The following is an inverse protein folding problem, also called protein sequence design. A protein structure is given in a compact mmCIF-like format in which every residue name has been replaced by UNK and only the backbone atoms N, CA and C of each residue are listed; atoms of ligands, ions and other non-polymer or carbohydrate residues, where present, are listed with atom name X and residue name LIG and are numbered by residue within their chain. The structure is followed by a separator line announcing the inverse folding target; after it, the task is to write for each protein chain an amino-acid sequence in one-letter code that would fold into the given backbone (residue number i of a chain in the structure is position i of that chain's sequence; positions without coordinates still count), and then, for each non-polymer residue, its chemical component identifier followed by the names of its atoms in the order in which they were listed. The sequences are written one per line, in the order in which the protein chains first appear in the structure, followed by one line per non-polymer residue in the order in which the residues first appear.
data_IF_626651960834
#
_entry.id   IF_626651960834
#
_cell.length_a   1.000
_cell.length_b   1.000
_cell.length_c   1.000
_cell.angle_alpha   90.00
_cell.angle_beta   90.00
_cell.angle_gamma   90.00
#
_symmetry.space_group_name_H-M   'P 1'
#
loop_
_entity.id
_entity.type
_entity.pdbx_description
1 polymer ?
#
# COMPACT_ATOMS: atom_id res chain seq x y z
N UNK A 1 -2.24 -9.94 19.60
CA UNK A 1 -3.39 -10.32 19.17
C UNK A 1 -4.40 -11.44 20.11
N UNK A 2 -4.13 -11.11 21.55
CA UNK A 2 -5.17 -11.24 22.78
C UNK A 2 -6.22 -10.59 22.84
N UNK A 3 -5.77 -9.29 22.35
CA UNK A 3 -6.70 -7.81 23.29
C UNK A 3 -7.81 -7.65 22.29
N UNK A 4 -7.98 -8.09 21.24
CA UNK A 4 -9.39 -8.61 20.68
C UNK A 4 -10.07 -9.56 21.38
N UNK A 5 -9.84 -9.94 21.83
CA UNK A 5 -10.96 -11.24 22.54
C UNK A 5 -11.45 -10.11 23.57
N UNK A 6 -11.14 -9.12 23.83
CA UNK A 6 -11.56 -8.00 25.02
C UNK A 6 -13.04 -7.48 24.87
N UNK A 7 -12.65 -7.07 23.97
CA UNK A 7 -13.88 -6.18 23.04
C UNK A 7 -15.21 -6.98 22.90
N UNK A 8 -16.45 -6.01 23.03
CA UNK A 8 -17.48 -6.06 23.22
C UNK A 8 -17.68 -6.39 21.76
N UNK A 9 -19.28 -7.41 21.61
CA UNK A 9 -19.29 -7.76 20.04
C UNK A 9 -19.88 -6.62 19.31
N UNK A 10 -20.05 -5.38 19.86
CA UNK A 10 -20.68 -4.00 18.97
C UNK A 10 -19.46 -3.30 18.73
N UNK A 11 -18.04 -3.82 19.63
CA UNK A 11 -16.99 -3.03 19.11
C UNK A 11 -16.22 -3.84 18.09
N UNK A 12 -16.45 -4.78 18.11
CA UNK A 12 -15.85 -5.91 17.22
C UNK A 12 -16.37 -5.74 16.08
N UNK A 13 -17.83 -5.69 15.52
CA UNK A 13 -18.38 -4.90 14.28
C UNK A 13 -17.96 -3.57 13.88
N UNK A 14 -17.72 -2.95 14.87
CA UNK A 14 -17.14 -1.69 14.50
C UNK A 14 -15.60 -1.71 13.67
N UNK A 15 -14.78 -2.61 14.47
CA UNK A 15 -13.50 -3.02 13.89
C UNK A 15 -13.39 -3.73 13.23
N UNK A 16 -14.08 -4.99 12.78
CA UNK A 16 -14.31 -5.36 11.30
C UNK A 16 -14.53 -4.61 9.86
N UNK A 17 -15.82 -3.52 10.14
CA UNK A 17 -15.64 -2.74 9.49
C UNK A 17 -14.27 -1.73 8.84
N UNK A 18 -13.73 -1.12 10.15
CA UNK A 18 -12.47 -0.77 9.75
C UNK A 18 -11.41 -1.22 9.42
N UNK A 19 -11.72 -2.32 9.85
CA UNK A 19 -10.06 -3.35 8.94
C UNK A 19 -10.33 -3.75 7.56
N UNK A 20 -11.64 -3.85 7.06
CA UNK A 20 -12.34 -4.03 5.29
C UNK A 20 -11.97 -2.43 4.75
N UNK A 21 -12.38 -1.22 5.63
CA UNK A 21 -12.21 0.14 4.95
C UNK A 21 -10.81 0.11 4.74
N UNK A 22 -9.78 -0.11 5.84
CA UNK A 22 -8.35 0.24 6.08
C UNK A 22 -7.65 -0.55 4.63
N UNK A 23 -8.10 -1.76 4.83
CA UNK A 23 -7.45 -2.87 4.00
C UNK A 23 -7.66 -2.17 2.09
N UNK A 24 -9.14 -1.74 2.30
CA UNK A 24 -9.48 -1.53 0.98
C UNK A 24 -8.75 -0.38 0.42
N UNK A 25 -8.42 0.37 1.21
CA UNK A 25 -7.40 1.91 1.19
C UNK A 25 -6.08 1.68 1.23
N UNK A 26 -5.78 0.75 1.74
CA UNK A 26 -4.13 0.44 1.25
C UNK A 26 -4.01 -0.26 0.24
N UNK A 27 -4.84 -1.09 -0.38
CA UNK A 27 -4.86 -1.77 -1.46
C UNK A 27 -4.65 -1.06 -2.51
N UNK A 28 -5.96 -0.12 -2.76
CA UNK A 28 -5.67 1.33 -3.78
C UNK A 28 -4.99 1.83 -3.61
N UNK A 29 -3.95 2.17 -2.44
CA UNK A 29 -2.62 3.18 -2.45
C UNK A 29 -1.70 2.49 -3.19
N UNK A 30 -1.59 1.32 -2.52
CA UNK A 30 -0.56 0.19 -2.77
C UNK A 30 -0.46 -0.04 -4.67
N UNK A 31 -1.98 -0.14 -5.24
CA UNK A 31 -1.86 -0.30 -6.67
C UNK A 31 -1.32 1.37 -7.61
N UNK A 32 -1.39 2.44 -7.11
CA UNK A 32 -1.19 3.61 -7.38
C UNK A 32 0.32 3.44 -7.33
N UNK A 33 0.68 3.42 -6.28
CA UNK A 33 2.50 3.25 -5.90
C UNK A 33 2.79 2.25 -6.43
N UNK A 34 2.39 1.05 -6.83
CA UNK A 34 2.70 -0.32 -7.85
C UNK A 34 3.00 0.39 -9.31
N UNK A 35 1.60 1.05 -9.51
CA UNK A 35 2.13 1.73 -10.91
C UNK A 35 2.74 2.72 -11.12
N UNK A 36 3.00 3.85 -9.99
CA UNK A 36 3.85 4.43 -9.97
C UNK A 36 5.80 3.99 -9.83
N UNK A 37 5.54 3.62 -9.17
CA UNK A 37 7.23 2.41 -9.28
C UNK A 37 7.46 1.97 -10.34
N UNK A 38 6.82 1.44 -11.15
CA UNK A 38 7.32 0.41 -12.52
C UNK A 38 7.42 1.34 -13.17
N UNK A 39 6.53 2.63 -13.59
CA UNK A 39 6.52 3.60 -14.23
C UNK A 39 8.27 4.82 -14.19
N UNK A 40 8.57 4.46 -12.55
CA UNK A 40 9.80 4.71 -12.36
C UNK A 40 11.10 3.77 -12.56
N UNK A 41 10.96 2.84 -12.68
CA UNK A 41 12.16 1.62 -12.88
C UNK A 41 12.45 2.10 -14.15
N UNK A 42 11.26 1.59 -15.04
CA UNK A 42 11.40 1.69 -16.23
C UNK A 42 11.99 3.12 -16.98
N UNK A 43 12.03 3.90 -16.53
CA UNK A 43 11.94 5.48 -17.40
C UNK A 43 13.89 6.20 -16.48
N UNK A 44 14.03 5.83 -15.11
CA UNK A 44 14.99 5.99 -14.49
C UNK A 44 15.76 5.36 -14.48
N UNK A 45 15.55 3.77 -13.87
CA UNK A 45 16.36 2.55 -13.89
C UNK A 45 16.75 1.78 -14.59
N UNK A 46 15.92 1.62 -15.62
CA UNK A 46 16.01 0.12 -16.08
C UNK A 46 16.05 0.77 -17.65
N UNK A 47 16.78 1.58 -18.73
CA UNK A 47 16.46 3.00 -19.71
C UNK A 47 16.27 1.97 -20.54
N UNK A 48 16.96 0.80 -20.79
CA UNK A 48 17.02 0.22 -21.93
C UNK A 48 15.67 -0.55 -22.29
N UNK A 49 15.01 -1.01 -21.45
CA UNK A 49 13.65 -1.79 -21.58
C UNK A 49 12.45 -0.96 -22.20
N UNK A 50 12.35 -1.54 -23.03
CA UNK A 50 10.95 -0.67 -23.92
C UNK A 50 10.35 -0.08 -23.96
N UNK A 51 10.03 1.12 -24.04
CA UNK A 51 9.24 2.02 -24.21
C UNK A 51 8.58 2.65 -24.83
N UNK A 52 7.28 2.47 -25.52
CA UNK A 52 6.89 3.13 -26.70
C UNK A 52 6.79 4.88 -26.81
N UNK A 53 7.02 5.64 -26.06
CA UNK A 53 7.32 6.93 -25.93
C UNK A 53 8.75 7.42 -26.33
N UNK A 54 9.84 6.22 -25.89
CA UNK A 54 11.12 7.20 -26.32
C UNK A 54 11.82 6.13 -27.13
N UNK A 55 11.31 4.76 -27.70
CA UNK A 55 11.89 3.63 -28.63
C UNK A 55 10.74 3.84 -29.79
N UNK A 56 11.69 3.78 -30.48
CA UNK A 56 11.29 2.81 -32.17
C UNK A 56 11.64 0.97 -32.22
N UNK A 57 10.55 0.52 -32.39
CA UNK A 57 10.83 -1.01 -33.05
C UNK A 57 11.87 -0.61 -34.20
N UNK A 58 12.11 -1.53 -34.61
CA UNK A 58 13.66 -1.76 -35.31
C UNK A 58 13.34 -3.45 -35.89
N UNK A 59 12.82 -4.35 -35.29
CA UNK A 59 12.66 -5.33 -35.41
C UNK A 59 11.51 -6.05 -34.65
N UNK A 60 10.55 -6.63 -35.53
CA UNK A 60 9.78 -7.67 -34.82
C UNK A 60 9.14 -8.70 -36.16
N UNK A 61 8.65 -9.77 -35.11
CA UNK A 61 7.50 -10.67 -36.02
C UNK A 61 6.70 -10.29 -36.51
N UNK A 62 6.68 -10.59 -37.60
CA UNK A 62 5.12 -10.08 -38.58
C UNK A 62 4.21 -10.86 -37.62
N UNK A 63 4.31 -11.96 -37.56
CA UNK A 63 3.06 -13.20 -37.11
C UNK A 63 2.47 -12.96 -35.68
N UNK A 64 3.74 -13.03 -34.42
CA UNK A 64 3.38 -13.09 -33.49
C UNK A 64 3.17 -11.52 -32.97
N UNK A 65 4.05 -10.57 -33.46
CA UNK A 65 3.79 -9.30 -32.97
C UNK A 65 5.12 -9.17 -31.60
N UNK A 66 6.36 -10.49 -31.49
CA UNK A 66 6.99 -10.74 -30.39
C UNK A 66 8.32 -9.06 -30.87
N UNK A 67 8.79 -8.16 -30.22
CA UNK A 67 9.48 -7.33 -30.61
C UNK A 67 11.14 -8.09 -29.72
N UNK A 68 12.02 -7.91 -31.32
CA UNK A 68 13.18 -8.35 -30.77
C UNK A 68 14.16 -7.64 -30.54
N UNK A 69 13.93 -5.98 -31.04
CA UNK A 69 14.75 -4.91 -31.14
C UNK A 69 14.52 -3.78 -31.18
N UNK A 70 14.62 -2.55 -30.44
CA UNK A 70 14.43 -1.22 -30.41
C UNK A 70 15.38 -0.25 -30.28
N UNK A 71 15.38 0.92 -31.02
CA UNK A 71 16.32 2.09 -30.72
C UNK A 71 15.68 3.15 -30.20
N UNK A 72 16.57 3.90 -29.34
CA UNK A 72 16.57 5.47 -28.56
C UNK A 72 16.60 6.38 -30.05
N UNK A 73 16.50 7.57 -29.89
CA UNK A 73 16.20 9.04 -30.43
C UNK A 73 18.05 8.57 -31.23
N UNK A 74 18.92 8.24 -29.95
CA UNK A 74 20.59 8.14 -30.69
C UNK A 74 20.95 7.51 -31.19
N UNK A 75 20.05 6.32 -31.72
CA UNK A 75 20.19 5.33 -32.83
C UNK A 75 21.17 4.23 -31.87
N UNK A 76 21.31 4.14 -30.80
CA UNK A 76 21.46 2.87 -29.75
C UNK A 76 20.66 1.60 -29.96
N UNK A 77 20.96 0.72 -30.48
CA UNK A 77 19.98 -0.58 -30.52
C UNK A 77 19.87 -1.45 -29.08
N UNK A 78 18.39 -1.94 -28.65
CA UNK A 78 19.10 -2.96 -27.67
C UNK A 78 17.74 -4.10 -27.59
N UNK A 79 18.10 -4.63 -26.88
CA UNK A 79 17.71 -6.27 -27.43
C UNK A 79 16.90 -6.93 -26.11
N UNK A 80 16.04 -7.79 -25.91
CA UNK A 80 15.96 -8.66 -24.72
C UNK A 80 17.22 -9.53 -24.32
N UNK A 81 18.23 -9.39 -24.60
CA UNK A 81 19.71 -9.99 -23.88
C UNK A 81 20.40 -8.87 -23.42
N UNK A 82 20.19 -7.62 -23.34
CA UNK A 82 20.34 -6.35 -22.38
C UNK A 82 20.00 -6.91 -21.34
N UNK A 83 21.46 -6.36 -20.47
CA UNK A 83 21.13 -6.53 -18.74
C UNK A 83 19.97 -5.56 -18.14
N UNK A 84 19.66 -4.87 -18.33
CA UNK A 84 18.71 -3.92 -17.99
C UNK A 84 17.42 -4.78 -18.56
N UNK A 85 16.67 -5.09 -19.65
CA UNK A 85 15.62 -5.67 -19.84
C UNK A 85 15.66 -6.92 -18.97
N UNK A 86 17.12 -7.76 -18.67
CA UNK A 86 16.79 -8.97 -18.35
C UNK A 86 16.20 -8.98 -16.33
N UNK A 87 17.17 -7.52 -16.01
CA UNK A 87 16.81 -7.29 -14.95
C UNK A 87 15.38 -6.90 -14.18
N UNK A 88 14.80 -6.19 -15.55
CA UNK A 88 13.41 -5.37 -14.73
C UNK A 88 12.45 -6.19 -14.13
N UNK A 89 12.35 -7.60 -14.40
CA UNK A 89 11.78 -8.48 -13.48
C UNK A 89 11.77 -8.60 -12.20
N UNK A 90 13.13 -8.55 -12.19
CA UNK A 90 13.69 -8.68 -10.80
C UNK A 90 13.64 -7.14 -9.98
N UNK A 91 13.75 -6.46 -10.64
CA UNK A 91 13.33 -4.73 -10.42
C UNK A 91 11.97 -4.42 -9.91
N UNK A 92 10.70 -5.25 -10.75
CA UNK A 92 9.78 -5.39 -10.18
C UNK A 92 8.98 -6.07 -9.59
N UNK A 93 10.02 -6.94 -9.08
CA UNK A 93 9.71 -8.28 -7.59
C UNK A 93 10.12 -7.34 -6.58
N UNK A 94 11.41 -6.87 -6.56
CA UNK A 94 11.66 -5.62 -5.39
C UNK A 94 10.86 -4.91 -4.93
N UNK A 95 10.10 -4.18 -6.11
CA UNK A 95 9.17 -3.14 -5.92
C UNK A 95 7.94 -3.44 -4.66
N UNK A 96 7.64 -4.87 -5.35
CA UNK A 96 6.16 -5.61 -4.83
C UNK A 96 6.57 -6.30 -3.10
N UNK A 97 8.22 -6.41 -3.23
CA UNK A 97 8.50 -7.05 -1.69
C UNK A 97 8.64 -5.94 -0.88
N UNK A 98 9.01 -4.59 -1.28
CA UNK A 98 8.96 -3.31 -0.76
C UNK A 98 7.07 -2.97 -0.83
N UNK A 99 6.33 -2.34 -1.02
CA UNK A 99 5.54 -2.63 -1.16
C UNK A 99 4.66 -3.17 -0.14
N UNK A 100 4.85 -4.43 -0.12
CA UNK A 100 3.90 -5.70 0.88
C UNK A 100 4.27 -5.69 2.39
N UNK A 101 5.55 -4.97 2.43
CA UNK A 101 6.70 -4.75 3.61
C UNK A 101 6.06 -3.29 4.31
N UNK A 102 6.13 -2.42 3.38
CA UNK A 102 5.22 -0.95 3.68
C UNK A 102 3.97 -1.45 4.32
N UNK A 103 2.58 -2.15 3.31
CA UNK A 103 1.55 -2.52 3.37
C UNK A 103 1.13 -3.05 4.71
N UNK A 104 2.26 -4.45 4.97
CA UNK A 104 1.59 -5.03 6.12
C UNK A 104 1.95 -4.15 7.51
N UNK A 105 3.04 -3.48 7.93
CA UNK A 105 3.70 -2.08 8.46
C UNK A 105 2.69 -1.15 9.20
N UNK A 106 1.96 -1.01 7.69
CA UNK A 106 0.82 0.05 7.82
C UNK A 106 -0.05 -0.11 8.29
N UNK A 107 -0.77 -1.30 7.78
CA UNK A 107 -2.27 -1.93 8.12
C UNK A 107 -1.88 -2.76 9.83
N UNK A 108 -1.11 -3.24 10.09
CA UNK A 108 -0.53 -3.52 11.54
C UNK A 108 -0.81 -2.45 12.66
N UNK A 109 -0.17 -1.07 12.14
CA UNK A 109 0.20 -0.43 13.16
C UNK A 109 -1.18 0.66 13.30
N UNK A 110 -1.96 0.82 11.99
CA UNK A 110 -3.40 1.55 11.81
C UNK A 110 -4.75 0.76 12.83
N UNK A 111 -4.14 -0.62 12.86
CA UNK A 111 -5.18 -1.58 13.62
C UNK A 111 -4.70 -1.81 14.93
N UNK A 112 -3.58 -2.13 15.43
CA UNK A 112 -2.96 -1.75 16.77
C UNK A 112 -3.46 -0.13 17.44
N UNK A 113 -3.22 1.05 16.41
CA UNK A 113 -3.46 2.39 17.23
C UNK A 113 -4.91 2.54 17.45
N UNK A 114 -6.30 1.77 16.77
CA UNK A 114 -7.28 1.84 16.62
C UNK A 114 -7.86 1.11 17.85
N UNK A 115 -7.38 0.40 17.87
CA UNK A 115 -7.71 -0.77 19.06
C UNK A 115 -7.32 -0.12 20.66
N UNK A 116 -5.85 0.62 20.22
CA UNK A 116 -5.46 1.51 22.04
C UNK A 116 -6.50 2.42 21.77
N UNK A 117 -7.03 3.15 20.92
CA UNK A 117 -7.76 4.55 21.27
C UNK A 117 -9.45 3.59 21.54
N UNK A 118 -9.78 2.40 21.16
CA UNK A 118 -11.11 2.15 22.09
C UNK A 118 -10.82 1.87 23.04
N UNK A 119 -9.98 1.25 23.79
CA UNK A 119 -9.24 0.31 24.74
C UNK A 119 -9.17 1.59 26.04
N UNK A 120 -9.19 3.28 25.31
CA UNK A 120 -8.50 4.46 26.18
C UNK A 120 -10.04 5.48 26.06
N UNK A 121 -10.58 5.19 25.03
CA UNK A 121 -12.05 5.53 24.95
C UNK A 121 -13.46 4.82 25.98
N UNK A 122 -13.31 3.55 26.57
CA UNK A 122 -13.67 2.42 27.09
C UNK A 122 -13.65 2.90 28.79
N UNK A 123 -12.24 3.12 28.73
CA UNK A 123 -11.69 3.23 30.53
C UNK A 123 -11.64 4.67 31.02
N UNK A 124 -12.17 5.74 29.88
CA UNK A 124 -11.83 7.22 30.45
C UNK A 124 -13.20 7.78 30.29
N UNK A 125 -14.14 7.45 29.24
CA UNK A 125 -15.38 8.03 29.50
C UNK A 125 -16.13 7.87 30.10
N UNK A 126 -15.97 6.78 31.24
CA UNK A 126 -17.45 6.37 32.07
C UNK A 126 -16.90 7.55 33.39
N UNK A 127 -15.62 7.62 33.71
CA UNK A 127 -14.90 8.39 34.93
C UNK A 127 -15.08 9.21 34.22
N UNK A 128 -15.10 9.94 33.14
CA UNK A 128 -15.72 11.99 32.94
C UNK A 128 -17.04 12.22 32.70
N UNK A 129 -18.16 10.81 32.80
CA UNK A 129 -19.57 10.81 33.02
C UNK A 129 -19.68 11.35 33.86
N UNK A 130 -19.13 10.40 34.70
CA UNK A 130 -19.19 10.53 36.78
C UNK A 130 -18.82 11.70 37.31
N UNK A 131 -17.83 12.34 36.84
CA UNK A 131 -17.78 13.57 37.33
C UNK A 131 -18.67 14.80 37.26
N UNK A 132 -19.15 14.39 36.09
CA UNK A 132 -20.15 15.34 35.45
C UNK A 132 -21.55 15.55 36.39
N UNK A 133 -21.92 14.37 36.97
CA UNK A 133 -23.28 13.89 37.54
C UNK A 133 -23.25 14.66 39.11
N UNK A 134 -22.22 14.72 39.66
CA UNK A 134 -21.83 14.87 40.38
C UNK A 134 -21.84 16.46 41.77
N UNK A 135 -22.09 17.50 40.64
CA UNK A 135 -22.16 18.51 41.37
C UNK A 135 -23.93 19.16 42.04
N UNK A 136 -24.51 18.17 41.95
CA UNK A 136 -26.20 18.88 41.89
C UNK A 136 -26.97 18.09 43.37
N UNK A 137 -25.93 17.24 44.04
CA UNK A 137 -26.33 16.73 45.07
C UNK A 137 -25.95 17.25 46.59
N UNK A 138 -25.69 18.15 46.63
CA UNK A 138 -25.22 19.25 47.86
C UNK A 138 -26.30 20.40 47.88
N UNK A 139 -27.17 19.87 48.38
CA UNK A 139 -28.26 21.39 49.07
C UNK A 139 -29.32 20.82 49.31
N UNK A 140 -29.67 20.18 50.45
CA UNK A 140 -30.39 19.50 51.23
C UNK A 140 -30.08 19.03 52.31
N UNK A 141 -29.68 20.02 53.37
CA UNK A 141 -29.14 20.26 55.00
C UNK A 141 -29.66 20.92 55.68
#
# INVERSE_FOLDING_TARGET
MEIEQLLSPKERRQLQKLKTATAAIIVLLASLAFWAGTYFLKENIFRHYFNPTRHIIVDQDPLTGEVYAWKDALNYVYTPEDRDVKLFPYGVAGLVLAEMLICLSAYKLITEHYILMLMFKRRFLPCLAEERISPLRVSNL
#
